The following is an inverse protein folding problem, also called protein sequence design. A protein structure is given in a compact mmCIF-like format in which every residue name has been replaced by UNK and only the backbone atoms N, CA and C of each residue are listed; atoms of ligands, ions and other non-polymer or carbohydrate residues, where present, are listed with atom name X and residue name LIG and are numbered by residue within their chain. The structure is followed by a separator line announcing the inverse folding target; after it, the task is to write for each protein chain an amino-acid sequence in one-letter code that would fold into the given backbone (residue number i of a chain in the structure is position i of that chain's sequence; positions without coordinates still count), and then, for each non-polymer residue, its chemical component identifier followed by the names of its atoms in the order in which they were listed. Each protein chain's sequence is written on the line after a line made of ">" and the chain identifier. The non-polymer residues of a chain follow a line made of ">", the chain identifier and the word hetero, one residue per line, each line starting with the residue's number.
data_IF_193664876989
#
_entry.id   IF_193664876989
#
_cell.length_a   1.000
_cell.length_b   1.000
_cell.length_c   1.000
_cell.angle_alpha   90.00
_cell.angle_beta   90.00
_cell.angle_gamma   90.00
#
_symmetry.space_group_name_H-M   'P 1'
#
loop_
_entity.id
_entity.type
_entity.pdbx_description
1 polymer ?
#
# COMPACT_ATOMS: atom_id res chain seq x y z
N UNK A 1 16.08 16.34 19.60
CA UNK A 1 15.16 15.12 20.11
C UNK A 1 15.37 14.22 18.77
N UNK A 2 15.74 13.62 18.69
CA UNK A 2 15.16 12.20 17.47
C UNK A 2 13.78 12.03 17.30
N UNK A 3 12.94 12.00 16.86
CA UNK A 3 11.76 11.60 16.27
C UNK A 3 12.13 9.91 16.03
N UNK A 4 11.95 9.06 17.75
CA UNK A 4 12.00 7.62 17.19
C UNK A 4 10.67 7.07 16.31
N UNK A 5 10.96 7.00 15.01
CA UNK A 5 10.13 6.80 14.08
C UNK A 5 9.78 5.28 14.57
N UNK A 6 8.59 5.23 15.14
CA UNK A 6 7.68 3.78 15.38
C UNK A 6 8.29 2.83 13.91
N UNK A 7 8.54 2.04 13.88
CA UNK A 7 8.10 1.04 13.08
C UNK A 7 7.01 0.72 12.25
N UNK A 8 6.50 1.24 10.86
CA UNK A 8 5.13 1.21 10.13
C UNK A 8 4.85 -0.81 10.12
N UNK A 9 5.80 -1.13 10.22
CA UNK A 9 5.67 -2.76 9.90
C UNK A 9 5.98 -3.41 11.09
N UNK A 10 6.19 -3.27 12.14
CA UNK A 10 6.83 -3.86 13.29
C UNK A 10 5.89 -3.83 14.53
N UNK A 11 4.64 -3.60 13.92
CA UNK A 11 3.45 -3.60 15.28
C UNK A 11 2.46 -4.95 15.24
N UNK A 12 1.94 -5.37 16.16
CA UNK A 12 1.08 -6.50 15.74
C UNK A 12 -0.44 -6.27 15.30
N UNK A 13 -0.49 -4.98 14.57
CA UNK A 13 -1.45 -4.26 13.96
C UNK A 13 -1.73 -4.26 12.70
N UNK A 14 -0.87 -4.85 11.47
CA UNK A 14 -0.83 -5.43 10.24
C UNK A 14 -3.26 -4.87 9.91
N UNK A 15 -3.11 -3.88 8.60
CA UNK A 15 -4.26 -4.07 8.07
C UNK A 15 -4.73 -5.82 7.75
N UNK A 16 -5.56 -6.57 7.66
CA UNK A 16 -6.08 -7.58 7.54
C UNK A 16 -6.27 -7.57 5.98
N UNK A 17 -4.91 -7.57 5.26
CA UNK A 17 -5.24 -8.46 3.43
C UNK A 17 -6.09 -9.59 3.79
N UNK A 18 -7.42 -10.29 3.18
CA UNK A 18 -7.39 -11.63 3.33
C UNK A 18 -6.40 -12.46 2.49
N UNK A 19 -6.44 -13.32 1.86
CA UNK A 19 -5.96 -14.62 0.91
C UNK A 19 -6.13 -14.05 -0.41
N UNK A 20 -7.44 -14.20 -0.96
CA UNK A 20 -8.24 -13.65 -1.90
C UNK A 20 -7.93 -12.03 -2.45
N UNK A 21 -7.80 -11.20 -1.62
CA UNK A 21 -7.52 -10.15 -1.93
C UNK A 21 -6.06 -9.48 -2.29
N UNK A 22 -5.54 -10.20 -1.68
CA UNK A 22 -3.81 -10.92 -2.10
C UNK A 22 -3.38 -11.55 -3.12
N UNK A 23 -4.35 -12.17 -3.32
CA UNK A 23 -4.49 -13.22 -4.81
C UNK A 23 -4.95 -12.52 -6.09
N UNK A 24 -6.00 -11.61 -5.42
CA UNK A 24 -6.00 -10.85 -7.02
C UNK A 24 -5.12 -9.29 -7.18
N UNK A 25 -4.82 -9.01 -6.35
CA UNK A 25 -3.78 -8.11 -6.29
C UNK A 25 -2.67 -8.42 -6.64
N UNK A 26 -1.95 -9.71 -6.82
CA UNK A 26 -1.23 -10.59 -7.43
C UNK A 26 -1.63 -10.27 -8.72
N UNK A 27 -2.72 -11.17 -9.19
CA UNK A 27 -2.99 -11.42 -10.44
C UNK A 27 -3.09 -10.26 -11.47
N UNK A 28 -3.49 -9.15 -10.59
CA UNK A 28 -3.17 -7.76 -11.62
C UNK A 28 -2.49 -7.14 -11.71
N UNK A 29 -1.03 -7.65 -10.45
CA UNK A 29 0.31 -6.95 -10.91
C UNK A 29 0.83 -7.91 -11.97
N UNK A 30 0.82 -9.03 -12.17
CA UNK A 30 1.37 -10.09 -12.43
C UNK A 30 1.02 -11.04 -14.27
N UNK A 31 -0.23 -10.94 -13.82
CA UNK A 31 -0.90 -11.37 -15.26
C UNK A 31 -1.49 -10.81 -16.11
N UNK A 32 -2.15 -9.87 -15.23
CA UNK A 32 -3.51 -9.10 -16.26
C UNK A 32 -2.36 -8.12 -17.44
N UNK A 33 -2.72 -8.19 -18.51
CA UNK A 33 -2.02 -7.74 -19.63
C UNK A 33 -2.15 -6.28 -19.71
N UNK A 34 -1.50 -5.17 -19.69
CA UNK A 34 -1.43 -3.81 -19.90
C UNK A 34 -1.54 -3.26 -18.29
N UNK A 35 -2.25 -4.06 -17.38
CA UNK A 35 -2.32 -3.11 -16.04
C UNK A 35 -1.40 -4.09 -14.96
N UNK A 36 -0.61 -5.28 -15.83
CA UNK A 36 1.00 -5.74 -14.69
C UNK A 36 1.50 -4.86 -15.39
N UNK A 37 2.36 -4.16 -16.50
CA UNK A 37 3.28 -3.36 -16.72
C UNK A 37 3.20 -2.15 -16.20
N UNK A 38 1.94 -1.53 -16.10
CA UNK A 38 1.92 0.01 -15.50
C UNK A 38 2.00 -0.08 -13.78
N UNK A 39 1.57 -1.14 -13.24
CA UNK A 39 1.86 -1.44 -11.93
C UNK A 39 3.16 -1.59 -11.49
N UNK A 40 3.46 -2.30 -11.98
CA UNK A 40 5.21 -2.62 -12.43
C UNK A 40 5.71 -1.57 -12.30
N UNK A 41 5.87 -0.31 -12.99
CA UNK A 41 6.75 0.39 -13.50
C UNK A 41 6.54 1.40 -12.23
N UNK A 42 5.05 1.78 -12.08
CA UNK A 42 4.71 2.28 -10.77
C UNK A 42 5.76 1.99 -9.66
N UNK A 43 5.52 0.62 -9.59
CA UNK A 43 6.67 -0.01 -8.07
C UNK A 43 7.51 0.58 -8.65
N UNK A 44 8.10 0.02 -9.59
CA UNK A 44 9.82 0.61 -9.47
C UNK A 44 10.39 1.70 -9.53
N UNK A 45 9.37 2.71 -9.77
CA UNK A 45 9.59 4.22 -9.37
C UNK A 45 9.48 4.50 -7.82
N UNK A 46 8.12 4.43 -7.30
CA UNK A 46 8.77 3.97 -6.11
C UNK A 46 9.40 3.36 -5.23
N UNK A 47 10.02 2.28 -5.81
CA UNK A 47 11.04 1.68 -5.23
C UNK A 47 12.29 2.03 -5.25
N UNK A 48 12.82 3.13 -6.23
CA UNK A 48 13.62 3.95 -6.69
C UNK A 48 13.56 5.31 -5.79
N UNK A 49 12.50 6.03 -5.54
CA UNK A 49 12.33 7.41 -5.36
C UNK A 49 11.97 6.87 -3.37
N UNK A 50 11.57 5.79 -3.02
CA UNK A 50 11.51 6.01 -1.50
C UNK A 50 11.59 4.52 -0.84
N UNK A 51 12.35 5.46 0.37
CA UNK A 51 12.68 4.35 1.53
C UNK A 51 11.38 3.11 1.93
N UNK A 52 11.53 1.92 2.47
CA UNK A 52 10.73 0.74 3.31
C UNK A 52 9.60 1.90 3.85
N UNK A 53 10.11 2.46 5.00
CA UNK A 53 8.99 3.09 5.46
C UNK A 53 7.89 4.33 4.57
N UNK A 54 8.13 5.15 3.79
CA UNK A 54 7.77 5.69 3.16
C UNK A 54 6.60 4.87 2.11
N UNK A 55 7.16 4.33 1.39
CA UNK A 55 6.66 3.35 0.87
C UNK A 55 5.50 2.43 2.13
N UNK A 56 5.93 1.91 3.00
CA UNK A 56 4.74 1.83 3.97
C UNK A 56 3.78 2.79 4.30
N UNK A 57 4.10 4.00 4.72
CA UNK A 57 3.27 5.11 4.46
C UNK A 57 2.48 5.25 3.25
N UNK A 58 2.78 5.57 2.15
CA UNK A 58 2.21 5.50 1.45
C UNK A 58 1.34 4.31 0.80
N UNK A 59 1.42 3.24 1.24
CA UNK A 59 0.57 2.15 0.93
C UNK A 59 -0.61 2.11 1.85
N UNK A 60 -0.39 2.64 3.59
CA UNK A 60 -1.50 2.76 3.93
C UNK A 60 -2.47 4.02 3.74
N UNK A 61 -2.25 5.67 3.45
CA UNK A 61 -2.79 6.53 2.72
C UNK A 61 -3.39 6.22 1.53
N UNK A 62 -3.11 5.10 0.77
CA UNK A 62 -3.66 5.01 -0.27
C UNK A 62 -4.87 4.22 -0.43
N UNK A 63 -4.62 3.22 0.52
CA UNK A 63 -5.80 1.95 1.58
C UNK A 63 -6.71 2.86 1.78
N UNK A 64 -6.21 4.12 2.79
CA UNK A 64 -7.37 4.71 3.66
C UNK A 64 -8.05 5.54 2.56
N UNK A 65 -7.93 6.41 1.78
CA UNK A 65 -8.17 6.92 0.81
C UNK A 65 -9.12 6.11 0.04
N UNK A 66 -8.86 4.89 -0.69
CA UNK A 66 -10.18 3.93 -1.18
C UNK A 66 -11.02 3.39 -0.47
N UNK A 67 -10.70 3.84 0.59
CA UNK A 67 -12.00 3.00 1.76
C UNK A 67 -13.17 4.66 1.56
N UNK A 68 -12.25 5.93 2.42
CA UNK A 68 -12.88 7.04 1.89
C UNK A 68 -13.60 7.76 0.82
N UNK A 69 -13.49 7.15 -0.17
CA UNK A 69 -14.04 7.06 -1.55
C UNK A 69 -15.28 6.32 -1.09
N UNK A 70 -15.20 5.27 -1.08
CA UNK A 70 -16.29 3.91 -0.68
C UNK A 70 -17.14 4.27 0.27
N UNK A 71 -16.74 4.93 1.64
CA UNK A 71 -17.49 5.44 2.76
C UNK A 71 -17.17 6.68 3.38
N UNK A 72 -18.42 6.96 3.34
CA UNK A 72 -18.15 8.71 4.15
C UNK A 72 -16.92 9.07 5.29
N UNK A 73 -16.12 9.70 4.74
CA UNK A 73 -14.99 9.84 6.30
C UNK A 73 -15.33 9.74 7.54
N UNK A 74 -14.30 8.57 8.53
CA UNK A 74 -14.62 8.98 10.19
C UNK A 74 -14.06 10.24 9.97
N UNK A 75 -14.83 11.26 11.05
CA UNK A 75 -14.31 12.10 11.60
C UNK A 75 -13.75 11.52 12.94
N UNK A 76 -12.62 12.19 13.17
CA UNK A 76 -11.38 12.18 13.74
C UNK A 76 -11.86 12.77 15.26
#
# INVERSE_FOLDING_TARGET
>A
MAHDSIPLMGGKSVHCINEQQMAEAWRLTEEEPGSSAKIQEALEELEKELSRNERAALAFVIISRLKATTAPLPQA
#
